data_IF_554273609538
#
_entry.id   IF_554273609538
#
_cell.length_a   1.000
_cell.length_b   1.000
_cell.length_c   1.000
_cell.angle_alpha   90.00
_cell.angle_beta   90.00
_cell.angle_gamma   90.00
#
_symmetry.space_group_name_H-M   'P 1'
#
loop_
_entity.id
_entity.type
_entity.pdbx_description
1 polymer ?
#
# COMPACT_ATOMS: atom_id res chain seq x y z
N UNK A 1 18.47 12.78 -6.98
CA UNK A 1 18.35 11.31 -7.09
C UNK A 1 17.48 10.99 -7.92
N UNK A 2 17.02 10.48 -8.96
CA UNK A 2 16.13 9.82 -9.52
C UNK A 2 15.28 9.25 -8.69
N UNK A 3 13.77 9.37 -8.29
CA UNK A 3 13.05 8.49 -7.24
C UNK A 3 12.46 7.62 -7.85
N UNK A 4 13.14 6.85 -9.16
CA UNK A 4 12.56 5.72 -10.03
C UNK A 4 12.85 4.64 -9.35
N UNK A 5 14.24 4.46 -8.84
CA UNK A 5 14.87 3.25 -8.58
C UNK A 5 14.77 2.65 -6.54
N UNK A 6 14.49 3.88 -6.21
CA UNK A 6 14.13 3.36 -4.63
C UNK A 6 12.96 2.54 -4.07
N UNK A 7 13.50 1.14 -3.38
CA UNK A 7 12.76 1.06 -2.77
C UNK A 7 11.81 1.30 -1.82
N UNK A 8 10.57 1.05 -1.16
CA UNK A 8 9.76 1.54 -0.58
C UNK A 8 10.24 1.75 0.54
N UNK A 9 10.71 2.85 1.30
CA UNK A 9 10.51 2.90 2.79
C UNK A 9 9.64 2.25 3.87
N UNK A 10 10.41 0.66 4.18
CA UNK A 10 8.67 0.31 5.10
C UNK A 10 9.01 0.67 6.42
N UNK A 11 7.93 1.19 7.45
CA UNK A 11 8.37 0.51 8.52
C UNK A 11 7.20 -0.37 9.10
N UNK A 12 8.24 -1.30 9.27
CA UNK A 12 7.46 -2.86 9.67
C UNK A 12 6.90 -2.71 11.18
N UNK A 13 5.19 -2.82 10.88
CA UNK A 13 4.60 -2.60 11.74
C UNK A 13 4.38 -4.13 12.38
N UNK A 14 4.82 -4.33 13.87
CA UNK A 14 4.74 -6.06 14.52
C UNK A 14 3.45 -6.80 14.23
N UNK A 15 3.58 -7.83 14.69
CA UNK A 15 2.23 -8.61 14.31
C UNK A 15 1.42 -8.47 15.39
N UNK A 16 1.75 -7.39 16.56
CA UNK A 16 1.42 -7.51 17.89
C UNK A 16 0.54 -5.74 17.57
N UNK A 17 0.97 -4.95 16.68
CA UNK A 17 0.85 -3.75 16.37
C UNK A 17 -0.48 -4.02 15.98
N UNK A 18 -0.67 -5.03 14.61
CA UNK A 18 -1.53 -4.99 14.04
C UNK A 18 -2.81 -5.67 14.57
N UNK A 19 -2.28 -6.77 15.66
CA UNK A 19 -3.72 -7.16 16.70
C UNK A 19 -4.06 -6.36 17.40
N UNK A 20 -3.04 -5.57 18.01
CA UNK A 20 -3.91 -4.17 19.14
C UNK A 20 -4.57 -3.29 18.01
N UNK A 21 -4.99 -2.94 16.95
CA UNK A 21 -5.07 -2.03 15.86
C UNK A 21 -6.25 -2.66 15.95
N UNK A 22 -6.70 -4.04 15.30
CA UNK A 22 -7.83 -5.10 15.49
C UNK A 22 -8.61 -4.71 16.54
N UNK A 23 -7.87 -4.96 17.92
CA UNK A 23 -8.15 -5.12 19.09
C UNK A 23 -9.36 -3.76 19.21
N UNK A 24 -8.69 -2.97 18.67
CA UNK A 24 -9.63 -0.84 19.12
C UNK A 24 -10.32 -1.22 17.85
N UNK A 25 -10.19 -1.90 16.63
CA UNK A 25 -11.45 -1.65 15.77
C UNK A 25 -12.56 -2.15 16.39
N UNK A 26 -12.54 -3.45 16.89
CA UNK A 26 -13.65 -4.56 17.59
C UNK A 26 -14.07 -3.61 18.87
N UNK A 27 -13.53 -2.89 19.96
CA UNK A 27 -13.77 -1.87 20.81
C UNK A 27 -14.77 -0.33 20.45
N UNK A 28 -14.13 -0.23 18.92
CA UNK A 28 -14.78 1.13 18.43
C UNK A 28 -16.36 0.88 18.60
N UNK A 29 -16.42 2.50 18.12
CA UNK A 29 -18.00 2.56 18.12
C UNK A 29 -18.34 1.99 16.64
N UNK A 30 -17.42 2.04 15.77
CA UNK A 30 -17.89 1.73 14.35
C UNK A 30 -19.15 0.84 14.02
N UNK A 31 -19.83 1.35 12.86
CA UNK A 31 -20.92 0.52 12.63
C UNK A 31 -20.26 -1.39 12.64
N UNK A 32 -20.77 -2.54 12.93
CA UNK A 32 -20.73 -3.87 12.84
C UNK A 32 -20.46 -3.96 11.75
N UNK A 33 -21.24 -3.25 10.31
CA UNK A 33 -20.97 -3.93 9.40
C UNK A 33 -19.88 -3.34 8.35
N UNK A 34 -18.65 -2.24 9.37
CA UNK A 34 -17.85 -1.79 8.72
C UNK A 34 -16.61 -2.56 9.63
N UNK A 35 -16.96 -2.65 10.80
CA UNK A 35 -15.84 -3.43 11.61
C UNK A 35 -14.92 -4.43 10.72
N UNK A 36 -15.44 -5.42 10.02
CA UNK A 36 -14.46 -6.50 9.25
C UNK A 36 -13.92 -5.79 8.14
N UNK A 37 -14.87 -4.77 7.36
CA UNK A 37 -13.69 -3.78 6.20
C UNK A 37 -12.66 -2.92 6.68
N UNK A 38 -12.78 -2.79 7.72
CA UNK A 38 -11.55 -1.97 8.54
C UNK A 38 -10.52 -2.65 9.00
N UNK A 39 -10.60 -3.72 9.02
CA UNK A 39 -9.99 -5.22 9.64
C UNK A 39 -9.38 -5.49 8.46
N UNK A 40 -10.16 -5.99 7.68
CA UNK A 40 -9.59 -6.61 6.21
C UNK A 40 -8.69 -5.35 5.82
N UNK A 41 -9.15 -4.05 5.68
CA UNK A 41 -7.48 -3.37 5.43
C UNK A 41 -6.60 -3.23 5.84
N UNK A 42 -6.64 -3.09 7.65
CA UNK A 42 -5.48 -4.01 8.27
C UNK A 42 -4.41 -4.95 7.82
N UNK A 43 -5.33 -5.82 7.83
CA UNK A 43 -4.11 -6.59 7.04
C UNK A 43 -4.24 -6.68 5.43
N UNK A 44 -4.77 -6.11 5.17
CA UNK A 44 -4.32 -5.87 3.30
C UNK A 44 -2.74 -5.08 3.80
N UNK A 45 -3.01 -3.79 4.32
CA UNK A 45 -1.80 -3.05 4.04
C UNK A 45 -0.65 -3.72 5.41
N UNK A 46 -0.96 -4.73 5.79
CA UNK A 46 0.10 -5.07 6.46
C UNK A 46 0.96 -6.20 5.49
N UNK A 47 0.53 -7.05 5.06
CA UNK A 47 0.62 -8.05 4.13
C UNK A 47 1.30 -7.16 2.64
N UNK A 48 0.99 -6.09 1.86
CA UNK A 48 1.08 -5.44 0.98
C UNK A 48 2.55 -4.92 0.89
N UNK A 49 3.43 -4.72 2.41
CA UNK A 49 3.91 -3.68 2.45
C UNK A 49 5.32 -5.01 2.47
N UNK A 50 5.00 -5.82 3.40
CA UNK A 50 5.82 -6.97 3.28
C UNK A 50 6.39 -7.73 1.83
N UNK A 51 5.03 -7.88 1.33
CA UNK A 51 5.24 -9.14 -0.49
C UNK A 51 5.48 -7.60 -1.36
N UNK A 52 5.79 -6.15 -0.79
CA UNK A 52 6.61 -5.63 -1.71
C UNK A 52 8.14 -5.37 -1.32
N UNK A 53 8.68 -5.99 -0.09
CA UNK A 53 10.13 -6.10 0.14
C UNK A 53 10.86 -7.47 -0.74
N UNK A 54 9.77 -8.62 -0.23
CA UNK A 54 10.06 -9.26 -0.61
C UNK A 54 10.29 -9.69 -1.70
N UNK A 55 9.72 -9.47 -2.90
CA UNK A 55 9.37 -9.48 -3.91
C UNK A 55 10.27 -8.48 -4.88
N UNK A 56 11.34 -7.44 -3.64
CA UNK A 56 11.85 -6.44 -4.54
C UNK A 56 11.31 -5.07 -5.29
N UNK A 57 10.14 -5.27 -5.02
CA UNK A 57 9.50 -4.63 -6.16
C UNK A 57 9.20 -3.18 -5.95
N UNK A 58 10.11 -2.24 -6.93
CA UNK A 58 10.56 -0.58 -7.20
C UNK A 58 9.12 0.32 -7.06
N UNK A 59 9.45 1.31 -6.47
CA UNK A 59 7.98 2.24 -6.02
C UNK A 59 7.50 2.72 -7.89
N UNK A 60 8.64 2.60 -8.63
CA UNK A 60 8.04 2.61 -9.77
C UNK A 60 7.23 1.80 -11.04
N UNK A 61 7.34 0.13 -10.32
CA UNK A 61 6.42 -0.76 -10.82
C UNK A 61 5.50 -0.76 -9.54
N UNK A 62 5.66 -0.63 -8.75
CA UNK A 62 4.55 -0.41 -7.81
C UNK A 62 3.34 0.82 -8.52
N UNK A 63 3.96 1.76 -8.86
CA UNK A 63 3.20 2.80 -9.52
C UNK A 63 2.35 2.53 -10.42
N UNK A 64 3.37 2.27 -11.37
CA UNK A 64 2.68 1.29 -12.68
C UNK A 64 1.38 -0.24 -12.52
N UNK A 65 2.17 -0.57 -11.21
CA UNK A 65 0.82 -1.73 -11.18
C UNK A 65 -0.77 -1.14 -10.87
N UNK A 66 -0.51 0.28 -9.99
CA UNK A 66 -2.04 0.38 -9.39
C UNK A 66 -2.11 1.44 -10.17
N UNK A 67 -1.50 2.42 -10.54
CA UNK A 67 -2.12 3.65 -12.07
C UNK A 67 -2.05 3.33 -13.40
N UNK A 68 -1.69 2.54 -13.36
CA UNK A 68 -1.26 1.74 -14.93
C UNK A 68 0.51 2.16 -15.18
N UNK A 69 0.32 2.06 -16.63
CA UNK A 69 1.68 2.30 -17.91
C UNK A 69 0.91 3.26 -17.82
N UNK A 70 1.00 4.92 -17.37
CA UNK A 70 0.69 6.20 -17.56
C UNK A 70 1.61 5.99 -19.33
N UNK A 71 0.75 6.42 -20.00
CA UNK A 71 1.08 6.53 -21.65
C UNK A 71 2.10 8.14 -21.47
N UNK A 72 3.21 8.07 -21.92
CA UNK A 72 3.93 8.82 -22.69
C UNK A 72 3.56 9.46 -23.82
N UNK A 73 2.62 9.44 -23.96
CA UNK A 73 2.29 10.27 -25.43
C UNK A 73 2.45 11.38 -25.03
N UNK A 74 3.47 11.98 -24.93
CA UNK A 74 4.27 13.73 -25.52
C UNK A 74 3.78 13.13 -26.80
N UNK A 75 2.27 13.88 -26.62
CA UNK A 75 2.15 15.03 -28.36
C UNK A 75 3.50 16.13 -28.24
N UNK A 76 4.08 15.27 -29.34
CA UNK A 76 5.19 16.22 -29.79
C UNK A 76 3.81 17.31 -30.00
N UNK A 77 3.69 18.60 -29.74
CA UNK A 77 3.12 19.65 -30.69
C UNK A 77 4.72 19.66 -31.94
N UNK A 78 3.67 19.37 -33.09
CA UNK A 78 4.35 19.42 -34.19
C UNK A 78 4.03 21.14 -34.45
N UNK A 79 5.45 21.53 -35.28
CA UNK A 79 5.50 22.96 -35.45
C UNK A 79 5.24 23.82 -35.97
#
# INVERSE_FOLDING_TARGET
MTPAKELPIVIEKSQEDVDQIIALVHSSNLPEGTKPFVIGCTHLASWVLRALVEHKITLSNLKQLIFGKGDKTTKQQEK
#
